data_IF_093863787885
#
_entry.id   IF_093863787885
#
_cell.length_a   1.000
_cell.length_b   1.000
_cell.length_c   1.000
_cell.angle_alpha   90.00
_cell.angle_beta   90.00
_cell.angle_gamma   90.00
#
_symmetry.space_group_name_H-M   'P 1'
#
loop_
_entity.id
_entity.type
_entity.pdbx_description
1 polymer ?
#
# COMPACT_ATOMS: atom_id res chain seq x y z
N UNK A 1 10.79 -12.11 -0.76
CA UNK A 1 10.61 -11.92 -3.14
C UNK A 1 9.40 -10.37 -2.96
N UNK A 2 9.75 -9.55 -3.36
CA UNK A 2 9.25 -8.02 -3.23
C UNK A 2 8.00 -8.20 -4.53
N UNK A 3 6.99 -8.63 -3.85
CA UNK A 3 5.85 -8.75 -4.72
C UNK A 3 5.09 -7.52 -5.34
N UNK A 4 5.12 -6.85 -6.76
CA UNK A 4 4.48 -5.60 -7.13
C UNK A 4 3.14 -6.21 -6.79
N UNK A 5 2.38 -4.98 -6.40
CA UNK A 5 0.99 -5.19 -6.45
C UNK A 5 0.10 -3.73 -6.96
N UNK A 6 -0.89 -3.53 -7.82
CA UNK A 6 -1.17 -2.55 -8.20
C UNK A 6 -3.08 -2.83 -7.23
N UNK A 7 -3.31 -2.24 -5.85
CA UNK A 7 -4.13 -1.64 -5.43
C UNK A 7 -5.64 -1.40 -5.64
N UNK A 8 -5.63 -1.22 -6.95
CA UNK A 8 -6.40 -0.75 -7.83
C UNK A 8 -6.83 -1.45 -9.06
N UNK A 9 -6.28 -2.46 -9.54
CA UNK A 9 -6.51 -3.62 -9.99
C UNK A 9 -6.61 -4.85 -9.35
N UNK A 10 -6.34 -5.07 -8.37
CA UNK A 10 -5.81 -6.66 -7.86
C UNK A 10 -6.99 -7.24 -7.22
N UNK A 11 -7.31 -8.39 -7.72
CA UNK A 11 -8.69 -9.64 -7.49
C UNK A 11 -8.12 -9.78 -6.01
N UNK A 12 -9.22 -9.64 -4.95
CA UNK A 12 -9.14 -10.12 -3.43
C UNK A 12 -8.97 -11.62 -3.25
N UNK A 13 -9.21 -12.27 -4.47
CA UNK A 13 -8.17 -13.77 -4.28
C UNK A 13 -6.87 -13.99 -4.85
N UNK A 14 -6.45 -13.14 -5.14
CA UNK A 14 -4.99 -12.99 -5.50
C UNK A 14 -4.11 -12.51 -4.24
N UNK A 15 -4.77 -11.42 -3.85
CA UNK A 15 -4.72 -10.59 -2.73
C UNK A 15 -4.17 -11.09 -1.33
N UNK A 16 -5.45 -12.30 -1.22
CA UNK A 16 -5.40 -12.96 -0.03
C UNK A 16 -4.53 -14.71 -0.02
N UNK A 17 -4.34 -14.73 -1.32
CA UNK A 17 -3.22 -15.86 -2.00
C UNK A 17 -1.43 -15.57 -1.39
N UNK A 18 -1.86 -13.93 -1.58
CA UNK A 18 -0.62 -13.29 -1.49
C UNK A 18 -0.43 -13.48 0.11
N UNK A 19 -1.62 -12.94 0.99
CA UNK A 19 -1.52 -12.76 2.24
C UNK A 19 -1.46 -14.02 3.37
N UNK A 20 -1.74 -15.17 2.47
CA UNK A 20 -1.52 -16.59 3.32
C UNK A 20 0.43 -17.30 2.96
N UNK A 21 1.09 -15.96 2.37
CA UNK A 21 2.40 -16.82 2.53
C UNK A 21 2.89 -15.95 4.26
N UNK A 22 3.97 -16.44 4.44
CA UNK A 22 4.77 -16.03 5.48
C UNK A 22 5.47 -14.77 5.33
N UNK A 23 5.17 -14.05 5.83
CA UNK A 23 5.48 -12.36 5.82
C UNK A 23 5.54 -12.07 4.20
N UNK A 24 4.52 -11.52 3.59
CA UNK A 24 4.64 -11.07 2.26
C UNK A 24 5.11 -9.53 2.01
N UNK A 25 6.36 -9.62 1.28
CA UNK A 25 6.85 -8.29 0.79
C UNK A 25 6.16 -7.46 -0.20
N UNK A 26 5.26 -6.70 -0.29
CA UNK A 26 4.66 -6.22 -0.92
C UNK A 26 5.22 -4.62 -1.53
N UNK A 27 5.63 -4.53 -3.25
CA UNK A 27 5.49 -3.16 -3.39
C UNK A 27 4.18 -2.55 -4.05
N UNK A 28 4.24 -1.32 -3.50
CA UNK A 28 2.75 -0.65 -4.13
C UNK A 28 3.48 0.54 -4.87
N UNK A 29 3.10 0.83 -6.08
CA UNK A 29 3.10 1.93 -7.01
C UNK A 29 1.95 2.89 -6.60
N UNK A 30 2.89 3.75 -6.09
CA UNK A 30 1.52 4.62 -5.85
C UNK A 30 1.76 5.89 -6.81
N UNK A 31 2.22 6.25 -7.73
CA UNK A 31 2.30 6.94 -9.15
C UNK A 31 1.56 6.50 -9.96
N UNK A 32 1.27 5.32 -10.52
CA UNK A 32 0.11 4.63 -11.19
C UNK A 32 -0.81 4.35 -10.63
N UNK A 33 -1.38 4.89 -9.64
CA UNK A 33 -2.45 4.42 -9.03
C UNK A 33 -3.74 5.75 -8.90
N UNK A 34 -4.80 4.89 -9.69
CA UNK A 34 -5.85 6.01 -10.33
C UNK A 34 -6.81 6.22 -8.71
N UNK A 35 -6.21 5.50 -7.88
CA UNK A 35 -6.78 6.33 -6.31
C UNK A 35 -7.45 7.75 -5.88
N UNK A 36 -6.78 8.70 -6.74
CA UNK A 36 -6.82 9.80 -6.52
C UNK A 36 -8.00 10.19 -6.73
N UNK A 37 -8.32 9.94 -7.96
CA UNK A 37 -10.02 10.34 -8.84
C UNK A 37 -11.21 9.68 -8.35
N UNK A 38 -11.71 8.48 -7.85
CA UNK A 38 -12.33 7.69 -7.27
C UNK A 38 -13.00 7.61 -6.12
N UNK A 39 -11.97 7.06 -4.98
CA UNK A 39 -12.13 6.81 -3.89
C UNK A 39 -11.46 7.54 -2.73
N UNK A 40 -10.28 8.30 -3.06
CA UNK A 40 -9.78 9.01 -1.95
C UNK A 40 -8.89 8.36 -1.25
N UNK A 41 -7.76 9.57 -0.79
CA UNK A 41 -6.58 9.18 0.33
C UNK A 41 -6.94 8.10 1.11
N UNK A 42 -7.76 8.54 1.92
CA UNK A 42 -8.48 7.58 3.02
C UNK A 42 -8.59 6.00 2.89
N UNK A 43 -9.38 5.83 1.30
CA UNK A 43 -9.71 4.55 1.44
C UNK A 43 -8.30 3.86 1.37
N UNK A 44 -7.88 4.77 0.29
CA UNK A 44 -6.25 3.88 -0.09
C UNK A 44 -5.32 3.56 1.43
N UNK A 45 -5.59 4.34 2.30
CA UNK A 45 -4.50 3.94 3.50
C UNK A 45 -5.16 3.16 4.15
N UNK A 46 -6.44 3.02 4.12
CA UNK A 46 -6.94 1.89 4.76
C UNK A 46 -6.65 0.55 4.48
N UNK A 47 -6.70 0.63 3.34
CA UNK A 47 -6.16 -0.32 2.52
C UNK A 47 -4.66 -0.98 2.71
N UNK A 48 -3.72 -0.17 3.05
CA UNK A 48 -2.62 -0.24 3.12
C UNK A 48 -2.38 -0.52 4.50
N UNK A 49 -2.93 -0.66 5.32
CA UNK A 49 -3.49 -0.46 6.94
C UNK A 49 -3.37 -1.95 7.08
N UNK A 50 -4.54 -2.34 6.22
CA UNK A 50 -5.35 -3.68 6.01
C UNK A 50 -4.01 -4.39 5.84
N UNK A 51 -3.35 -4.60 5.00
CA UNK A 51 -2.19 -5.28 4.11
C UNK A 51 -1.55 -5.17 5.56
N UNK A 52 -0.98 -3.95 5.96
CA UNK A 52 0.12 -4.14 7.40
C UNK A 52 -0.54 -5.23 8.68
N UNK A 53 -2.37 -4.66 9.22
CA UNK A 53 -2.43 -5.79 10.34
C UNK A 53 -2.80 -7.22 9.48
N UNK A 54 -2.07 -7.59 8.36
CA UNK A 54 -2.09 -9.07 8.54
C UNK A 54 -0.41 -9.36 8.26
N UNK A 55 -0.01 -8.59 8.37
CA UNK A 55 1.82 -9.40 8.75
C UNK A 55 2.36 -9.13 7.46
N UNK A 56 2.27 -7.99 6.62
CA UNK A 56 2.38 -7.74 5.45
C UNK A 56 3.71 -6.76 5.35
N UNK A 57 4.94 -7.00 5.03
CA UNK A 57 5.77 -5.70 5.00
C UNK A 57 5.36 -4.94 3.44
N UNK A 58 4.86 -3.83 3.91
CA UNK A 58 4.86 -3.02 2.57
C UNK A 58 6.01 -1.86 2.28
N UNK A 59 5.97 -1.96 1.39
CA UNK A 59 6.85 -1.00 0.45
C UNK A 59 6.23 0.12 -0.60
N UNK A 60 6.09 1.29 -0.50
CA UNK A 60 6.01 2.21 -1.03
C UNK A 60 6.51 2.94 -1.86
N UNK A 61 6.73 3.03 -3.61
CA UNK A 61 7.33 3.34 -4.32
C UNK A 61 6.45 4.55 -5.20
N UNK A 62 7.09 5.65 -5.87
CA UNK A 62 6.57 6.91 -6.24
C UNK A 62 5.73 7.23 -5.64
N UNK A 63 5.78 7.72 -4.29
CA UNK A 63 4.90 8.13 -3.12
C UNK A 63 4.88 10.10 -3.78
N UNK A 64 3.82 10.28 -4.03
CA UNK A 64 3.88 11.58 -4.33
C UNK A 64 3.93 12.72 -3.44
N UNK A 65 4.17 13.98 -3.24
CA UNK A 65 4.67 14.23 -1.80
C UNK A 65 3.04 15.19 -0.84
N UNK A 66 2.24 14.84 -1.42
CA UNK A 66 0.58 14.93 -0.54
C UNK A 66 0.65 13.89 -0.18
N UNK A 67 0.34 12.63 -1.08
CA UNK A 67 0.63 11.14 -0.14
C UNK A 67 1.35 11.57 1.06
N UNK A 68 2.83 11.83 1.18
CA UNK A 68 3.94 11.77 2.06
C UNK A 68 3.17 12.74 2.79
N UNK A 69 2.85 13.63 2.80
CA UNK A 69 2.52 14.63 3.44
C UNK A 69 1.09 14.16 4.96
N UNK A 70 0.31 13.23 3.83
CA UNK A 70 -0.18 12.82 5.20
C UNK A 70 -0.35 11.38 5.72
N UNK A 71 0.37 10.66 5.36
CA UNK A 71 1.25 9.57 5.75
C UNK A 71 1.87 10.33 7.23
N UNK A 72 2.72 11.27 7.19
CA UNK A 72 2.72 11.86 8.38
C UNK A 72 2.13 12.33 9.06
N UNK A 73 1.40 12.98 8.75
CA UNK A 73 0.32 13.88 10.14
C UNK A 73 -0.48 12.77 10.53
N UNK A 74 -0.93 11.90 9.46
CA UNK A 74 -1.38 10.35 10.30
C UNK A 74 -0.37 9.90 11.33
N UNK A 75 0.80 10.06 11.31
CA UNK A 75 1.22 9.62 11.92
C UNK A 75 1.83 8.01 11.62
N UNK A 76 1.32 7.67 10.08
CA UNK A 76 1.73 6.09 9.61
C UNK A 76 2.75 6.10 9.23
N UNK A 77 3.51 6.96 8.63
CA UNK A 77 4.65 6.84 7.95
C UNK A 77 5.95 5.72 8.60
N UNK A 78 5.92 5.56 9.76
CA UNK A 78 6.79 4.34 10.11
C UNK A 78 6.27 3.13 10.40
N UNK A 79 4.73 3.00 9.16
CA UNK A 79 4.34 1.43 9.20
C UNK A 79 4.64 1.29 8.06
N UNK A 80 5.30 1.95 6.90
CA UNK A 80 5.93 1.26 5.62
C UNK A 80 6.95 1.80 5.11
N UNK A 81 7.62 1.08 4.42
CA UNK A 81 8.98 1.38 3.88
C UNK A 81 9.00 2.47 2.62
N UNK A 82 9.20 3.19 2.37
CA UNK A 82 9.32 4.33 1.20
C UNK A 82 10.65 3.94 0.17
N UNK A 83 10.35 3.10 -0.94
CA UNK A 83 11.09 3.09 -2.00
C UNK A 83 11.46 4.38 -2.42
N UNK A 84 12.60 4.98 -2.70
CA UNK A 84 13.15 6.08 -3.37
C UNK A 84 13.30 5.41 -5.06
#
# INVERSE_FOLDING_TARGET
MLLSVNLAAVDAALLARILLQPQPQLLIDCGAQPCRRGLGVCYFLSQLLLLRQRGASVWLCNVDPLLRRHLRQLGLEALFFLAE
#
